data_IF_384001842585
#
_entry.id   IF_384001842585
#
_cell.length_a   1.000
_cell.length_b   1.000
_cell.length_c   1.000
_cell.angle_alpha   90.00
_cell.angle_beta   90.00
_cell.angle_gamma   90.00
#
_symmetry.space_group_name_H-M   'P 1'
#
loop_
_entity.id
_entity.type
_entity.pdbx_description
1 polymer ?
#
# COMPACT_ATOMS: atom_id res chain seq x y z
N UNK A 1 29.65 -52.05 -27.39
CA UNK A 1 28.10 -51.61 -27.92
C UNK A 1 27.13 -51.62 -26.32
N UNK A 2 27.14 -50.41 -25.82
CA UNK A 2 26.39 -50.02 -24.20
C UNK A 2 24.57 -50.25 -25.09
N UNK A 3 24.19 -51.29 -24.46
CA UNK A 3 22.82 -51.07 -24.68
C UNK A 3 22.22 -49.93 -23.87
N UNK A 4 21.72 -49.07 -23.96
CA UNK A 4 20.84 -48.26 -23.32
C UNK A 4 19.66 -48.85 -23.22
N UNK A 5 19.13 -48.81 -21.93
CA UNK A 5 18.16 -49.74 -21.63
C UNK A 5 17.19 -48.60 -21.53
N UNK A 6 15.67 -49.16 -22.04
CA UNK A 6 14.64 -48.32 -22.53
C UNK A 6 14.11 -47.93 -20.89
N UNK A 7 13.53 -46.64 -20.78
CA UNK A 7 12.82 -46.22 -19.45
C UNK A 7 11.71 -47.24 -19.52
N UNK A 8 11.58 -48.33 -18.32
CA UNK A 8 10.75 -48.68 -18.30
C UNK A 8 9.36 -47.97 -17.98
N UNK A 9 8.21 -48.33 -19.09
CA UNK A 9 7.29 -47.61 -18.97
C UNK A 9 6.77 -47.48 -17.34
N UNK A 10 6.23 -46.69 -16.74
CA UNK A 10 5.22 -46.64 -15.56
C UNK A 10 3.83 -46.47 -15.70
N UNK A 11 3.02 -47.14 -15.19
CA UNK A 11 1.86 -47.05 -15.17
C UNK A 11 1.40 -46.07 -14.20
N UNK A 12 0.39 -45.22 -14.59
CA UNK A 12 -0.17 -44.14 -13.62
C UNK A 12 -1.47 -44.99 -12.96
N UNK A 13 -1.55 -44.68 -11.93
CA UNK A 13 -2.81 -45.59 -10.73
C UNK A 13 -3.86 -44.42 -11.20
N UNK A 14 -3.87 -43.56 -11.19
CA UNK A 14 -4.98 -42.95 -11.69
C UNK A 14 -6.04 -42.60 -13.30
N UNK A 15 -4.83 -42.42 -14.19
CA UNK A 15 -5.60 -42.68 -15.32
C UNK A 15 -5.41 -43.85 -16.22
N UNK A 16 -4.83 -44.89 -15.73
CA UNK A 16 -4.12 -46.36 -15.89
C UNK A 16 -3.40 -46.48 -17.11
N UNK A 17 -2.65 -45.28 -17.70
CA UNK A 17 -2.22 -45.47 -18.67
C UNK A 17 -0.40 -45.45 -18.38
N UNK A 18 0.28 -46.30 -19.38
CA UNK A 18 1.73 -46.49 -19.04
C UNK A 18 2.48 -45.49 -19.74
N UNK A 19 3.03 -44.83 -19.21
CA UNK A 19 3.81 -43.85 -19.55
C UNK A 19 5.04 -43.49 -19.10
N UNK A 20 6.17 -42.52 -19.96
CA UNK A 20 7.38 -42.50 -19.74
C UNK A 20 7.90 -41.93 -18.47
N UNK A 21 8.89 -42.54 -17.26
CA UNK A 21 9.05 -41.95 -16.50
C UNK A 21 8.95 -40.26 -16.09
N UNK A 22 9.50 -39.62 -17.26
CA UNK A 22 9.49 -38.23 -17.46
C UNK A 22 7.89 -37.61 -17.29
N UNK A 23 6.63 -38.32 -16.95
CA UNK A 23 5.75 -37.92 -16.87
C UNK A 23 5.29 -38.12 -15.26
N UNK A 24 6.45 -38.25 -14.54
CA UNK A 24 6.31 -38.64 -13.19
C UNK A 24 6.78 -37.00 -12.75
N UNK A 25 6.58 -36.44 -11.16
CA UNK A 25 7.27 -35.61 -10.68
C UNK A 25 8.32 -37.13 -9.81
N UNK A 26 9.32 -36.40 -9.10
CA UNK A 26 9.97 -36.96 -8.21
C UNK A 26 9.42 -36.83 -7.23
N UNK A 27 9.73 -37.96 -6.11
CA UNK A 27 9.18 -38.45 -4.86
C UNK A 27 10.18 -39.12 -3.99
N UNK A 28 11.15 -38.39 -2.95
CA UNK A 28 12.32 -39.12 -2.53
C UNK A 28 11.79 -40.32 -1.79
N UNK A 29 9.98 -40.77 -0.92
CA UNK A 29 9.85 -41.40 -0.32
C UNK A 29 9.57 -42.58 -1.01
N UNK A 30 9.08 -42.73 -2.17
CA UNK A 30 9.05 -44.10 -2.85
C UNK A 30 10.56 -44.45 -3.61
N UNK A 31 10.67 -46.04 -3.54
CA UNK A 31 11.49 -46.69 -3.95
C UNK A 31 12.23 -46.57 -5.62
N UNK A 32 11.18 -46.40 -6.52
CA UNK A 32 11.53 -45.72 -7.58
C UNK A 32 11.85 -44.10 -7.83
N UNK A 33 11.67 -43.58 -7.22
CA UNK A 33 11.62 -42.28 -7.15
C UNK A 33 10.89 -41.33 -7.82
N UNK A 34 10.00 -41.95 -7.71
CA UNK A 34 8.90 -41.34 -8.38
C UNK A 34 6.97 -41.21 -8.33
N UNK A 35 6.56 -40.26 -7.94
CA UNK A 35 4.74 -40.39 -7.95
C UNK A 35 4.20 -41.24 -8.53
N UNK A 36 3.05 -41.98 -7.59
CA UNK A 36 1.87 -42.83 -8.25
C UNK A 36 1.44 -42.38 -9.16
N UNK A 37 1.30 -41.05 -9.20
CA UNK A 37 0.03 -40.05 -10.53
C UNK A 37 0.90 -39.27 -11.83
N UNK A 38 0.51 -39.84 -12.75
CA UNK A 38 1.63 -38.55 -13.72
C UNK A 38 1.06 -36.83 -12.98
N UNK A 39 2.14 -35.68 -13.57
CA UNK A 39 1.48 -35.01 -13.18
C UNK A 39 0.68 -34.44 -13.91
N UNK A 40 -0.22 -34.90 -14.92
CA UNK A 40 -1.56 -34.33 -15.43
C UNK A 40 -2.34 -34.66 -14.54
N UNK A 41 -2.96 -36.20 -14.23
CA UNK A 41 -3.75 -36.58 -12.95
C UNK A 41 -3.18 -35.70 -11.70
N UNK A 42 -1.64 -35.34 -11.25
CA UNK A 42 -1.82 -34.33 -9.90
C UNK A 42 -2.48 -32.96 -10.36
N UNK A 43 -2.19 -32.37 -10.97
CA UNK A 43 -2.36 -30.98 -11.57
C UNK A 43 -3.99 -31.25 -11.67
N UNK A 44 -4.98 -31.83 -12.30
CA UNK A 44 -6.25 -31.89 -12.11
C UNK A 44 -6.93 -31.98 -10.69
N UNK A 45 -6.04 -32.60 -10.20
CA UNK A 45 -6.59 -33.24 -8.82
C UNK A 45 -6.20 -32.15 -8.04
N UNK A 46 -4.98 -31.70 -7.64
CA UNK A 46 -4.73 -30.37 -7.09
C UNK A 46 -5.59 -29.21 -7.54
N UNK A 47 -6.03 -28.87 -8.88
CA UNK A 47 -6.65 -27.88 -9.23
C UNK A 47 -7.77 -27.86 -8.05
N UNK A 48 -8.98 -28.85 -8.44
CA UNK A 48 -9.84 -29.42 -7.89
C UNK A 48 -9.67 -29.39 -6.05
N UNK A 49 -8.85 -29.66 -5.46
CA UNK A 49 -8.82 -29.68 -4.01
C UNK A 49 -8.50 -28.22 -3.99
N UNK A 50 -8.00 -27.22 -4.56
CA UNK A 50 -7.00 -26.04 -4.39
C UNK A 50 -8.70 -24.86 -4.47
N UNK A 51 -9.85 -25.65 -5.08
CA UNK A 51 -10.97 -24.53 -5.47
C UNK A 51 -11.95 -25.58 -4.38
N UNK A 52 -12.02 -26.40 -3.85
CA UNK A 52 -12.98 -26.86 -2.44
C UNK A 52 -12.20 -26.04 -1.48
N UNK A 53 -10.73 -26.14 -1.34
CA UNK A 53 -10.36 -25.65 0.16
C UNK A 53 -10.86 -24.09 -0.14
N UNK A 54 -10.75 -23.50 -1.00
CA UNK A 54 -10.96 -21.86 -1.10
C UNK A 54 -11.87 -21.26 -0.88
N UNK A 55 -13.30 -22.32 -1.37
CA UNK A 55 -14.69 -22.60 -1.55
C UNK A 55 -14.96 -22.85 0.69
N UNK A 56 -14.25 -24.07 0.54
CA UNK A 56 -14.61 -24.08 2.18
C UNK A 56 -14.16 -22.87 3.35
N UNK A 57 -13.37 -21.77 3.26
CA UNK A 57 -12.92 -20.95 3.33
C UNK A 57 -13.40 -19.26 3.34
N UNK A 58 -14.75 -19.60 2.47
CA UNK A 58 -15.25 -18.39 1.71
C UNK A 58 -14.26 -17.32 1.28
N UNK A 59 -13.41 -17.91 0.40
CA UNK A 59 -12.29 -17.30 -0.21
C UNK A 59 -12.35 -17.21 -1.52
N UNK A 60 -12.02 -16.17 -2.60
CA UNK A 60 -12.65 -16.74 -4.61
C UNK A 60 -11.43 -17.08 -4.82
N UNK A 61 -11.58 -18.53 -5.68
CA UNK A 61 -10.75 -19.04 -6.18
C UNK A 61 -10.03 -18.20 -7.47
N UNK A 62 -8.54 -18.06 -7.35
CA UNK A 62 -7.86 -17.30 -8.10
C UNK A 62 -7.72 -18.04 -9.48
N UNK A 63 -8.43 -17.65 -10.37
CA UNK A 63 -7.89 -18.14 -11.85
C UNK A 63 -6.47 -17.93 -12.49
N UNK A 64 -5.88 -18.80 -13.18
CA UNK A 64 -4.90 -18.57 -14.15
C UNK A 64 -5.43 -17.37 -15.10
N UNK A 65 -4.85 -16.63 -15.54
CA UNK A 65 -5.12 -15.54 -16.65
C UNK A 65 -3.37 -15.18 -17.75
N UNK A 66 -4.12 -15.52 -18.59
CA UNK A 66 -2.96 -15.69 -19.64
C UNK A 66 -2.14 -14.14 -19.51
N UNK A 67 -1.00 -13.79 -19.37
CA UNK A 67 -0.57 -12.76 -19.23
C UNK A 67 0.49 -12.98 -20.07
N UNK A 68 0.91 -11.70 -21.10
CA UNK A 68 1.91 -11.57 -22.11
C UNK A 68 3.39 -11.84 -21.73
N UNK A 69 4.42 -12.61 -22.11
CA UNK A 69 5.80 -12.06 -21.54
C UNK A 69 6.31 -10.96 -20.90
N UNK A 70 6.69 -11.33 -19.75
CA UNK A 70 7.47 -9.87 -19.40
C UNK A 70 6.03 -8.90 -18.80
N UNK A 71 4.91 -9.34 -18.16
CA UNK A 71 3.76 -8.83 -17.69
C UNK A 71 3.30 -9.90 -16.79
N UNK A 72 2.54 -9.26 -15.58
CA UNK A 72 1.72 -9.84 -14.94
C UNK A 72 0.56 -8.89 -14.39
N UNK A 73 -0.15 -10.21 -13.85
CA UNK A 73 -1.89 -9.14 -13.10
C UNK A 73 -1.37 -8.79 -11.92
N UNK A 74 -1.79 -7.52 -11.70
CA UNK A 74 -1.80 -7.00 -9.79
C UNK A 74 -3.14 -7.29 -9.34
N UNK A 75 -2.45 -8.35 -8.22
CA UNK A 75 -3.71 -8.73 -7.86
C UNK A 75 -4.91 -7.80 -6.48
N UNK A 76 -4.41 -6.56 -6.57
CA UNK A 76 -4.67 -5.54 -6.00
C UNK A 76 -5.91 -5.02 -7.40
N UNK A 77 -5.35 -4.13 -8.22
CA UNK A 77 -6.03 -3.50 -9.34
C UNK A 77 -6.56 -4.23 -10.27
N UNK A 78 -6.37 -5.27 -10.32
CA UNK A 78 -6.93 -6.48 -11.67
C UNK A 78 -5.94 -5.88 -12.83
N UNK A 79 -5.21 -5.02 -13.34
CA UNK A 79 -4.55 -4.60 -14.56
C UNK A 79 -3.12 -5.10 -14.69
N UNK A 80 -3.21 -5.68 -15.84
CA UNK A 80 -1.96 -6.49 -16.33
C UNK A 80 -0.86 -5.14 -16.54
N UNK A 81 0.11 -5.48 -16.13
CA UNK A 81 1.15 -4.42 -16.32
C UNK A 81 2.85 -4.65 -17.00
N UNK A 82 3.88 -4.08 -17.05
CA UNK A 82 4.99 -5.07 -17.59
C UNK A 82 5.64 -5.47 -16.26
N UNK A 83 6.47 -6.13 -16.22
CA UNK A 83 7.63 -6.32 -14.98
C UNK A 83 8.06 -5.21 -14.31
N UNK A 84 8.50 -3.92 -14.69
CA UNK A 84 8.98 -2.92 -13.90
C UNK A 84 8.41 -2.26 -13.40
N UNK A 85 6.78 -2.82 -13.37
CA UNK A 85 5.61 -1.89 -12.61
C UNK A 85 5.86 -2.83 -10.86
N UNK A 86 6.80 -3.45 -10.91
CA UNK A 86 7.04 -4.53 -9.42
C UNK A 86 7.83 -3.66 -8.81
N UNK A 87 7.52 -4.19 -7.12
CA UNK A 87 8.89 -4.31 -6.66
C UNK A 87 9.61 -5.82 -6.46
N UNK A 88 10.64 -6.00 -6.36
CA UNK A 88 11.27 -7.41 -6.01
C UNK A 88 10.32 -7.88 -4.69
N UNK A 89 10.52 -9.54 -5.16
CA UNK A 89 10.15 -9.73 -3.73
C UNK A 89 10.69 -11.26 -3.31
N UNK A 90 12.11 -11.57 -3.15
CA UNK A 90 12.78 -12.72 -2.73
C UNK A 90 11.96 -14.36 -2.42
N UNK A 91 10.26 -14.22 -2.00
CA UNK A 91 10.28 -14.75 -1.54
C UNK A 91 9.23 -15.85 -2.81
N UNK A 92 8.69 -14.96 -3.67
CA UNK A 92 7.34 -14.47 -4.41
C UNK A 92 8.44 -15.86 -5.88
N UNK A 93 7.66 -17.04 -6.18
CA UNK A 93 7.99 -17.85 -7.23
C UNK A 93 8.31 -17.21 -8.41
N UNK A 94 8.22 -15.81 -8.49
CA UNK A 94 8.07 -15.17 -9.64
C UNK A 94 8.95 -14.14 -9.47
N UNK A 95 9.52 -14.05 -8.34
CA UNK A 95 10.57 -12.77 -8.10
C UNK A 95 10.01 -11.44 -7.73
N UNK A 96 8.56 -11.23 -7.78
CA UNK A 96 7.90 -10.00 -8.04
C UNK A 96 6.59 -9.72 -6.69
N UNK A 97 6.47 -8.75 -6.49
CA UNK A 97 5.55 -8.50 -5.14
C UNK A 97 3.78 -9.12 -5.99
N UNK A 98 2.89 -9.26 -4.69
CA UNK A 98 1.50 -9.63 -5.31
C UNK A 98 1.10 -8.24 -6.19
N UNK A 99 1.30 -6.85 -5.66
CA UNK A 99 0.68 -5.66 -6.47
C UNK A 99 1.48 -4.95 -6.80
N UNK A 100 1.17 -4.15 -7.67
CA UNK A 100 1.91 -3.59 -8.49
C UNK A 100 2.72 -2.36 -7.63
N UNK A 101 3.12 -1.02 -7.99
CA UNK A 101 4.05 0.01 -7.10
C UNK A 101 3.42 1.09 -6.97
N UNK A 102 2.20 1.09 -7.97
CA UNK A 102 0.87 2.15 -7.52
C UNK A 102 0.08 1.88 -6.58
N UNK A 103 -0.91 0.72 -6.58
CA UNK A 103 -1.43 -0.27 -5.40
C UNK A 103 -0.65 -0.07 -3.97
N UNK A 104 0.68 -0.02 -3.94
CA UNK A 104 1.60 -0.22 -2.63
C UNK A 104 1.21 1.29 -2.35
N UNK A 105 1.88 2.12 -2.92
CA UNK A 105 1.66 3.79 -2.94
C UNK A 105 0.45 4.31 -2.13
N UNK A 106 -1.08 3.92 -3.20
CA UNK A 106 -2.05 4.10 -1.96
C UNK A 106 -2.23 3.49 -0.92
N UNK A 107 -1.40 2.12 -0.71
CA UNK A 107 -2.00 1.35 0.52
C UNK A 107 -1.34 1.97 1.65
N UNK A 108 0.25 2.51 1.16
CA UNK A 108 1.27 3.08 2.17
C UNK A 108 0.60 4.69 2.78
N UNK A 109 0.10 5.15 1.74
CA UNK A 109 -0.35 6.58 2.49
C UNK A 109 -2.07 6.15 3.09
N UNK A 110 -2.40 5.20 2.75
CA UNK A 110 -3.65 4.67 4.04
C UNK A 110 -3.32 4.07 5.41
N UNK A 111 -2.39 3.76 4.97
CA UNK A 111 -1.58 2.78 6.13
C UNK A 111 -0.84 3.87 7.32
N UNK A 112 -0.55 4.83 6.90
CA UNK A 112 0.31 6.26 7.22
C UNK A 112 -0.84 7.23 7.91
N UNK A 113 -1.87 7.25 7.35
CA UNK A 113 -2.86 7.91 7.65
C UNK A 113 -3.72 7.41 8.59
N UNK A 114 -3.75 6.42 8.88
CA UNK A 114 -4.64 5.69 9.59
C UNK A 114 -3.46 5.54 11.22
N UNK A 115 -1.92 4.71 10.75
CA UNK A 115 -1.31 5.26 12.18
C UNK A 115 -0.94 5.96 12.31
N UNK A 116 -0.99 7.58 11.88
CA UNK A 116 -0.29 8.65 12.52
C UNK A 116 -1.46 9.07 13.17
N UNK A 117 -2.82 9.17 12.48
CA UNK A 117 -3.84 10.32 12.79
C UNK A 117 -4.99 9.49 13.00
N UNK A 118 -5.25 8.21 13.00
CA UNK A 118 -6.49 7.23 13.30
C UNK A 118 -7.65 7.47 12.30
N UNK A 119 -7.52 8.15 11.44
CA UNK A 119 -8.35 8.05 10.85
C UNK A 119 -7.97 7.65 8.87
N UNK A 120 -9.09 7.12 8.26
CA UNK A 120 -9.29 7.29 7.04
C UNK A 120 -9.00 8.22 5.71
N UNK A 121 -8.96 7.89 4.46
CA UNK A 121 -8.51 9.03 3.67
C UNK A 121 -9.86 9.50 3.45
N UNK A 122 -11.20 8.90 3.65
CA UNK A 122 -12.79 9.14 3.62
C UNK A 122 -13.18 9.68 4.76
N UNK A 123 -12.20 9.95 5.42
CA UNK A 123 -12.96 10.74 6.66
C UNK A 123 -11.93 12.31 6.92
N UNK A 124 -11.05 12.34 6.04
CA UNK A 124 -10.12 12.91 5.82
C UNK A 124 -10.97 13.93 4.59
N UNK A 125 -10.85 13.40 4.01
CA UNK A 125 -11.82 13.74 2.85
C UNK A 125 -13.23 14.81 3.24
N UNK A 126 -13.99 13.70 3.85
CA UNK A 126 -15.27 14.26 4.68
C UNK A 126 -14.69 15.71 5.55
N UNK A 127 -13.47 16.29 6.40
CA UNK A 127 -13.22 16.64 7.48
C UNK A 127 -12.78 18.11 5.94
N UNK A 128 -12.43 17.98 4.96
CA UNK A 128 -12.18 19.19 3.68
C UNK A 128 -13.00 19.70 3.72
N UNK A 129 -14.09 18.30 3.18
CA UNK A 129 -15.46 19.12 2.71
C UNK A 129 -16.19 20.02 3.60
N UNK A 130 -16.21 19.39 4.69
CA UNK A 130 -16.72 19.91 5.95
C UNK A 130 -16.74 21.41 6.57
N UNK A 131 -15.17 21.50 6.12
CA UNK A 131 -14.38 22.86 6.13
C UNK A 131 -14.98 24.30 4.32
N UNK A 132 -15.42 23.45 3.84
CA UNK A 132 -15.95 24.01 2.43
C UNK A 132 -14.93 24.07 1.45
N UNK A 133 -13.83 23.16 1.11
CA UNK A 133 -12.82 22.53 0.53
C UNK A 133 -11.70 23.90 0.47
N UNK A 134 -11.93 24.61 1.42
CA UNK A 134 -10.39 25.62 1.57
C UNK A 134 -9.90 25.16 3.04
N UNK A 135 -8.68 25.71 3.49
CA UNK A 135 -8.08 25.84 4.64
C UNK A 135 -8.81 26.31 5.24
N UNK A 136 -9.49 26.24 6.92
CA UNK A 136 -10.18 27.16 7.94
C UNK A 136 -9.59 28.23 8.54
N UNK A 137 -7.62 28.26 8.56
CA UNK A 137 -6.95 29.59 8.83
C UNK A 137 -7.50 30.44 7.72
N UNK A 138 -6.24 30.52 6.50
CA UNK A 138 -6.23 31.50 5.33
C UNK A 138 -7.39 31.35 4.89
N UNK A 139 -8.33 31.08 4.58
CA UNK A 139 -9.60 30.78 3.41
C UNK A 139 -9.40 30.78 1.96
N UNK A 140 -8.19 30.81 1.40
CA UNK A 140 -7.60 31.02 0.53
C UNK A 140 -7.05 29.92 -0.37
N UNK A 141 -6.16 28.88 0.60
CA UNK A 141 -6.01 27.62 -0.34
C UNK A 141 -6.31 26.41 0.18
N UNK A 142 -6.51 25.35 -0.96
CA UNK A 142 -6.08 24.23 -0.50
C UNK A 142 -5.81 23.20 0.50
N UNK A 143 -6.75 22.96 1.30
CA UNK A 143 -6.26 22.04 2.71
C UNK A 143 -5.42 20.48 2.54
N UNK A 144 -4.59 20.15 2.97
CA UNK A 144 -3.44 18.83 2.56
C UNK A 144 -2.89 18.26 3.90
N UNK A 145 -2.87 18.80 5.06
CA UNK A 145 -2.45 18.39 6.15
C UNK A 145 -3.00 18.11 6.77
N UNK A 146 -3.18 17.19 7.48
CA UNK A 146 -3.79 16.68 8.67
C UNK A 146 -3.37 17.49 9.70
N UNK A 147 -4.35 18.42 10.62
CA UNK A 147 -3.24 19.14 11.70
C UNK A 147 -4.22 18.64 12.93
N UNK A 148 -3.79 17.65 13.93
CA UNK A 148 -4.05 17.07 15.22
C UNK A 148 -3.44 17.89 16.55
N UNK A 149 -4.16 17.52 17.27
CA UNK A 149 -3.31 17.77 18.80
C UNK A 149 -2.20 17.29 19.58
N UNK A 150 -0.89 17.77 19.61
CA UNK A 150 0.41 16.92 19.74
C UNK A 150 -0.02 16.52 21.33
N UNK A 151 -1.24 16.65 21.87
CA UNK A 151 -1.07 16.39 23.67
C UNK A 151 -2.05 14.71 23.31
N UNK A 152 -3.36 15.24 22.64
CA UNK A 152 -4.19 14.20 22.69
C UNK A 152 -4.58 13.56 21.55
N UNK A 153 -3.81 13.32 20.30
CA UNK A 153 -3.56 13.18 19.12
C UNK A 153 -5.41 13.39 18.49
N UNK A 154 -6.18 14.12 18.69
CA UNK A 154 -7.43 14.63 18.12
C UNK A 154 -6.79 15.57 16.92
N UNK A 155 -7.55 14.50 15.85
CA UNK A 155 -7.38 15.73 14.95
C UNK A 155 -8.22 16.69 15.02
N UNK A 156 -7.43 17.88 14.57
CA UNK A 156 -8.36 19.46 14.71
C UNK A 156 -9.26 19.49 13.41
N UNK A 157 -8.47 19.30 12.54
CA UNK A 157 -8.74 19.74 10.50
C UNK A 157 -8.27 19.34 9.58
N UNK A 158 -8.13 19.65 8.61
CA UNK A 158 -6.69 19.28 7.62
C UNK A 158 -6.87 21.01 6.96
N UNK A 159 -5.48 21.47 7.25
CA UNK A 159 -4.49 23.15 6.88
C UNK A 159 -3.76 23.36 5.56
N UNK A 160 -3.68 24.11 4.76
CA UNK A 160 -2.64 24.47 4.01
C UNK A 160 -1.05 23.88 4.15
N UNK A 161 -0.10 23.83 3.72
CA UNK A 161 1.10 23.43 4.40
C UNK A 161 1.90 24.91 5.27
N UNK A 162 1.09 26.10 4.89
CA UNK A 162 1.85 27.37 5.70
C UNK A 162 1.62 27.42 6.65
N UNK A 163 -0.15 27.55 6.56
CA UNK A 163 -0.48 27.64 8.06
C UNK A 163 -0.95 26.11 9.20
N UNK A 164 -0.18 24.85 8.88
CA UNK A 164 -0.57 24.21 9.22
C UNK A 164 1.39 24.88 9.99
N UNK A 165 2.34 24.82 8.87
CA UNK A 165 3.57 25.09 9.66
C UNK A 165 3.73 26.44 10.73
N UNK A 166 2.88 26.94 10.59
CA UNK A 166 2.95 28.21 11.20
C UNK A 166 2.34 27.99 12.66
N UNK A 167 1.35 27.11 13.06
CA UNK A 167 0.71 26.63 13.62
C UNK A 167 2.01 25.86 14.97
N UNK A 168 2.68 25.47 14.23
CA UNK A 168 3.99 24.59 14.36
C UNK A 168 5.23 25.61 15.47
N UNK A 169 5.03 26.39 14.24
CA UNK A 169 6.26 27.13 15.01
C UNK A 169 5.70 28.34 16.08
N UNK A 170 4.44 28.57 15.82
CA UNK A 170 4.02 29.04 17.38
C UNK A 170 4.06 27.88 18.39
N UNK A 171 4.34 26.91 18.12
CA UNK A 171 4.72 25.55 19.36
C UNK A 171 3.17 25.27 20.19
N UNK A 172 1.96 25.60 18.91
CA UNK A 172 0.45 25.03 19.07
C UNK A 172 0.16 26.18 20.47
N UNK A 173 0.88 27.32 20.85
CA UNK A 173 0.64 28.07 22.16
C UNK A 173 -0.26 29.03 21.24
N UNK A 174 -1.60 29.20 22.00
CA UNK A 174 -2.64 30.30 21.81
C UNK A 174 -2.17 31.93 22.03
N UNK A 175 -1.81 31.62 23.53
CA UNK A 175 -1.09 33.57 23.81
C UNK A 175 -0.20 33.97 22.77
N UNK A 176 0.47 32.88 22.51
CA UNK A 176 1.65 33.52 21.30
C UNK A 176 1.36 33.75 20.47
N UNK A 177 -0.30 33.30 19.73
CA UNK A 177 -0.53 33.69 18.59
C UNK A 177 -1.55 34.74 18.41
N UNK A 178 -2.42 34.85 19.85
CA UNK A 178 -2.64 36.21 20.05
C UNK A 178 -1.83 37.74 20.15
N UNK A 179 -1.09 37.15 20.83
CA UNK A 179 0.09 38.45 20.70
C UNK A 179 0.67 38.63 19.02
N UNK A 180 0.77 37.74 18.56
CA UNK A 180 1.49 37.85 17.19
C UNK A 180 0.44 38.61 16.63
N UNK A 181 -1.08 38.30 16.56
CA UNK A 181 -2.11 39.31 15.93
C UNK A 181 -1.91 41.06 16.23
N UNK A 182 -2.05 40.89 17.62
CA UNK A 182 -2.06 42.16 18.16
C UNK A 182 -0.54 42.92 17.99
N UNK A 183 0.29 42.06 17.93
CA UNK A 183 1.72 42.94 16.98
C UNK A 183 1.59 43.31 15.29
N UNK A 184 0.75 42.57 14.66
CA UNK A 184 0.82 42.94 13.04
C UNK A 184 -0.08 44.06 13.05
N UNK A 185 -1.47 44.11 14.22
CA UNK A 185 -2.09 45.38 14.17
C UNK A 185 -1.50 46.44 14.86
N UNK A 186 -0.51 46.18 15.49
CA UNK A 186 0.00 47.58 15.98
C UNK A 186 -0.39 47.83 17.55
N UNK A 187 -1.03 46.83 18.10
CA UNK A 187 -1.96 46.92 19.30
C UNK A 187 -0.59 46.54 20.70
N UNK A 188 0.08 45.15 20.06
CA UNK A 188 1.21 44.65 21.32
C UNK A 188 2.06 45.70 21.57
N UNK A 189 2.84 46.79 20.29
CA UNK A 189 3.73 47.29 20.46
C UNK A 189 3.69 48.67 19.31
N UNK A 190 3.39 50.10 20.12
CA UNK A 190 3.13 50.77 18.81
C UNK A 190 4.58 51.90 19.30
N UNK A 191 5.80 51.83 18.97
CA UNK A 191 6.87 52.87 18.81
C UNK A 191 6.38 54.44 18.55
N UNK A 192 6.80 55.29 19.12
CA UNK A 192 6.79 56.33 18.63
C UNK A 192 7.26 57.16 17.62
N UNK A 193 6.92 57.66 16.48
CA UNK A 193 7.84 58.10 15.46
C UNK A 193 8.35 59.25 15.60
N UNK A 194 9.80 58.85 15.76
CA UNK A 194 10.83 60.76 16.70
C UNK A 194 11.05 61.21 15.02
N UNK A 195 11.45 60.33 13.80
CA UNK A 195 12.46 60.86 12.95
C UNK A 195 11.85 59.80 11.95
N UNK A 196 12.29 59.88 10.48
CA UNK A 196 11.56 59.12 9.39
C UNK A 196 13.12 57.87 9.79
N UNK A 197 12.26 56.61 9.84
CA UNK A 197 13.23 55.43 10.08
C UNK A 197 13.68 55.72 11.56
N UNK A 198 13.45 56.01 12.53
CA UNK A 198 13.66 56.56 13.77
C UNK A 198 12.08 56.19 14.83
N UNK A 199 12.15 55.40 15.60
CA UNK A 199 11.82 54.80 16.04
C UNK A 199 11.92 54.88 18.02
N UNK A 200 10.85 55.31 18.98
CA UNK A 200 11.09 55.20 20.28
C UNK A 200 10.35 53.95 21.10
N UNK A 201 10.60 53.50 21.86
CA UNK A 201 10.13 52.28 22.35
C UNK A 201 8.90 53.54 23.46
N UNK A 202 7.81 52.54 23.62
CA UNK A 202 6.37 54.03 24.40
C UNK A 202 7.02 53.40 25.81
N UNK A 203 6.93 54.19 26.20
CA UNK A 203 7.07 54.43 28.08
C UNK A 203 6.39 53.84 28.38
#
# INVERSE_FOLDING_TARGET
MEAASEPSAKQCRKCLRDLSPSAFAHDKNRRDGLQVHCRECVAKYSAAHYRRRREAMGKPVREQVEVPVGHKLCRTCGEIKPHSEWHRNATASDGLSTRCKACRAVQGRQEHLKRQYGITEAERDGLIASQGGVCCICLSSVPEHVDHCHKTGRVRGVLCFSCNAALGQFKDRPDAIRRAAAYVEGIAWKPTLVAPGVYQLPS
#
